data_IF_849252339723
#
_entry.id   IF_849252339723
#
_cell.length_a   1.000
_cell.length_b   1.000
_cell.length_c   1.000
_cell.angle_alpha   90.00
_cell.angle_beta   90.00
_cell.angle_gamma   90.00
#
_symmetry.space_group_name_H-M   'P 1'
#
loop_
_entity.id
_entity.type
_entity.pdbx_description
1 polymer ?
#
# COMPACT_ATOMS: atom_id res chain seq x y z
N UNK A 1 -8.11 -32.08 -25.74
CA UNK A 1 -7.14 -30.74 -25.59
C UNK A 1 -8.01 -29.39 -24.76
N UNK A 2 -8.38 -29.64 -24.04
CA UNK A 2 -9.19 -28.57 -23.64
C UNK A 2 -8.89 -27.70 -23.04
N UNK A 3 -8.09 -26.40 -23.62
CA UNK A 3 -7.77 -24.97 -22.91
C UNK A 3 -8.62 -24.48 -21.56
N UNK A 4 -8.43 -24.66 -21.00
CA UNK A 4 -8.84 -24.31 -19.34
C UNK A 4 -8.86 -22.81 -19.24
N UNK A 5 -9.19 -21.82 -19.63
CA UNK A 5 -8.61 -20.50 -19.23
C UNK A 5 -8.57 -20.25 -18.44
N UNK A 6 -7.66 -19.32 -17.55
CA UNK A 6 -6.88 -19.23 -15.66
C UNK A 6 -7.99 -18.18 -15.40
N UNK A 7 -8.93 -18.49 -14.92
CA UNK A 7 -10.56 -17.85 -14.29
C UNK A 7 -10.10 -17.02 -13.47
N UNK A 8 -10.07 -15.65 -13.96
CA UNK A 8 -10.25 -14.79 -12.98
C UNK A 8 -10.79 -14.36 -12.47
N UNK A 9 -10.22 -14.81 -10.93
CA UNK A 9 -11.14 -14.95 -9.44
C UNK A 9 -12.13 -13.43 -9.64
N UNK A 10 -13.44 -13.54 -9.61
CA UNK A 10 -14.60 -11.92 -9.13
C UNK A 10 -13.76 -11.09 -8.03
N UNK A 11 -13.13 -11.53 -7.33
CA UNK A 11 -11.93 -10.47 -6.86
C UNK A 11 -10.98 -9.48 -6.87
N UNK A 12 -10.44 -10.18 -8.43
CA UNK A 12 -9.70 -9.56 -9.35
C UNK A 12 -10.23 -8.57 -9.73
N UNK A 13 -11.58 -9.06 -10.45
CA UNK A 13 -12.24 -7.83 -11.47
C UNK A 13 -12.57 -6.59 -10.33
N UNK A 14 -13.34 -6.93 -9.23
CA UNK A 14 -13.64 -6.26 -8.22
C UNK A 14 -12.98 -4.89 -7.84
N UNK A 15 -11.04 -5.58 -7.49
CA UNK A 15 -10.47 -4.53 -7.07
C UNK A 15 -10.08 -3.87 -8.41
N UNK A 16 -9.83 -4.49 -9.58
CA UNK A 16 -9.48 -3.69 -11.23
C UNK A 16 -10.53 -2.49 -11.75
N UNK A 17 -11.97 -2.44 -11.20
CA UNK A 17 -12.93 -1.64 -11.03
C UNK A 17 -12.60 -0.36 -10.28
N UNK A 18 -12.13 -0.44 -9.04
CA UNK A 18 -12.04 0.36 -7.93
C UNK A 18 -10.96 0.53 -8.12
N UNK A 19 -9.92 0.01 -8.62
CA UNK A 19 -8.80 0.71 -9.20
C UNK A 19 -8.94 1.75 -10.46
N UNK A 20 -9.01 1.45 -11.64
CA UNK A 20 -10.18 2.44 -12.10
C UNK A 20 -10.52 3.73 -12.09
N UNK A 21 -11.37 3.57 -11.04
CA UNK A 21 -12.11 4.66 -10.34
C UNK A 21 -11.17 5.40 -9.56
N UNK A 22 -10.60 5.05 -8.98
CA UNK A 22 -9.24 6.10 -8.26
C UNK A 22 -8.07 6.48 -8.92
N UNK A 23 -7.97 5.73 -9.94
CA UNK A 23 -6.78 6.04 -11.08
C UNK A 23 -7.19 8.05 -11.60
N UNK A 24 -8.60 7.83 -12.06
CA UNK A 24 -9.11 9.10 -12.56
C UNK A 24 -9.25 10.30 -11.77
N UNK A 25 -8.71 10.08 -10.37
CA UNK A 25 -8.91 10.57 -9.47
C UNK A 25 -7.49 11.50 -8.88
N UNK A 26 -6.11 11.04 -9.47
CA UNK A 26 -5.04 11.19 -9.38
C UNK A 26 -4.56 12.20 -10.56
N UNK A 27 -5.14 13.53 -9.80
CA UNK A 27 -4.02 14.67 -10.82
C UNK A 27 -2.93 14.44 -9.75
N UNK A 28 -1.58 14.63 -10.45
CA UNK A 28 -0.33 14.85 -9.92
C UNK A 28 -0.16 14.11 -8.24
N UNK A 29 0.75 12.85 -8.48
CA UNK A 29 0.77 12.58 -7.03
C UNK A 29 1.80 13.23 -6.23
N UNK A 30 1.77 13.80 -5.47
CA UNK A 30 1.94 14.62 -4.50
C UNK A 30 3.17 14.21 -3.55
N UNK A 31 4.71 14.34 -4.27
CA UNK A 31 5.86 13.87 -3.61
C UNK A 31 5.53 13.90 -2.22
N UNK A 32 5.51 14.91 -1.52
CA UNK A 32 5.13 15.44 -0.05
C UNK A 32 3.97 14.59 0.13
N UNK A 33 4.71 13.69 1.63
CA UNK A 33 3.47 13.09 2.62
C UNK A 33 2.24 13.55 3.08
N UNK A 34 1.10 13.65 2.32
CA UNK A 34 -0.02 14.84 3.04
C UNK A 34 0.09 15.04 4.75
N UNK A 35 -0.60 16.04 5.16
CA UNK A 35 -0.55 16.26 6.40
C UNK A 35 -1.61 15.10 7.44
N UNK A 36 -0.90 14.27 7.96
CA UNK A 36 -1.74 13.24 9.10
C UNK A 36 -3.19 13.76 9.42
N UNK A 37 -3.81 13.17 9.65
CA UNK A 37 -5.78 12.93 10.12
C UNK A 37 -5.83 11.92 11.22
N UNK A 38 -6.45 12.11 12.33
CA UNK A 38 -6.60 11.05 13.14
C UNK A 38 -8.08 10.26 13.77
N UNK A 39 -8.79 9.39 13.13
CA UNK A 39 -10.00 8.94 12.67
C UNK A 39 -10.26 8.04 14.00
N UNK A 40 -9.32 8.21 15.23
CA UNK A 40 -10.05 7.24 16.06
C UNK A 40 -9.25 5.89 16.50
N UNK A 41 -9.45 5.25 17.51
CA UNK A 41 -8.76 3.68 17.31
C UNK A 41 -9.04 2.64 16.64
N UNK A 42 -10.04 2.97 15.44
CA UNK A 42 -10.36 2.22 14.40
C UNK A 42 -9.39 2.06 13.46
N UNK A 43 -8.27 2.48 13.18
CA UNK A 43 -7.71 2.65 12.26
C UNK A 43 -6.83 1.37 11.91
N UNK A 44 -7.07 0.47 10.96
CA UNK A 44 -6.26 -0.97 10.92
C UNK A 44 -5.54 -1.19 9.44
N UNK A 45 -4.50 -0.93 9.75
CA UNK A 45 -3.84 -0.83 8.29
C UNK A 45 -3.15 -2.95 8.04
N UNK A 46 -3.41 -3.52 8.97
CA UNK A 46 -3.12 -5.04 8.82
C UNK A 46 -4.24 -5.48 8.21
N UNK A 47 -3.60 -5.90 7.56
CA UNK A 47 -4.35 -7.37 6.65
C UNK A 47 -3.60 -8.00 4.86
N UNK A 48 -4.28 -8.13 4.05
CA UNK A 48 -4.05 -8.10 2.61
C UNK A 48 -5.19 -6.82 2.11
N UNK A 49 -4.43 -6.31 1.23
CA UNK A 49 -4.38 -5.06 0.04
C UNK A 49 -4.30 -5.37 -1.34
N UNK A 50 -5.25 -5.53 -1.82
CA UNK A 50 -4.89 -6.08 -3.38
C UNK A 50 -4.50 -4.40 -4.43
N UNK A 51 -4.32 -4.41 -5.28
CA UNK A 51 -3.64 -2.94 -5.78
C UNK A 51 -2.10 -3.01 -6.73
N UNK A 52 -1.78 -2.23 -6.67
CA UNK A 52 -0.34 -1.87 -7.66
C UNK A 52 0.65 -1.32 -6.49
N UNK A 53 1.56 -1.35 -7.60
CA UNK A 53 3.12 -0.57 -7.37
C UNK A 53 3.65 -0.05 -8.53
N UNK A 54 3.48 1.30 -9.00
CA UNK A 54 3.96 1.70 -10.02
C UNK A 54 3.61 1.38 -11.17
N UNK A 55 2.02 1.14 -10.96
CA UNK A 55 1.40 0.33 -12.30
C UNK A 55 1.89 -1.18 -12.66
N UNK A 56 2.37 -1.59 -11.36
CA UNK A 56 2.68 -3.53 -11.12
C UNK A 56 1.57 -3.93 -10.34
N UNK A 57 0.34 -4.59 -10.53
CA UNK A 57 -0.27 -5.60 -10.13
C UNK A 57 0.07 -6.53 -9.15
N UNK A 58 -0.28 -6.37 -7.88
CA UNK A 58 0.25 -7.18 -6.83
C UNK A 58 -0.65 -7.12 -5.49
N UNK A 59 -0.28 -7.66 -4.37
CA UNK A 59 -0.66 -7.94 -3.02
C UNK A 59 0.27 -7.30 -2.02
N UNK A 60 -0.44 -6.56 -1.24
CA UNK A 60 0.60 -5.94 0.15
C UNK A 60 -0.18 -6.48 1.36
N UNK A 61 0.92 -7.76 2.05
CA UNK A 61 0.34 -7.75 3.27
C UNK A 61 1.32 -7.17 4.56
N UNK A 62 0.57 -6.50 5.54
CA UNK A 62 0.58 -6.24 6.57
C UNK A 62 0.57 -6.38 7.68
N UNK A 63 1.40 -6.80 8.40
CA UNK A 63 0.94 -7.67 9.86
C UNK A 63 1.77 -6.66 10.80
N UNK A 64 1.27 -7.25 12.24
CA UNK A 64 1.55 -6.31 13.12
C UNK A 64 2.95 -6.73 13.94
N UNK A 65 4.14 -6.37 13.81
CA UNK A 65 5.35 -6.23 14.69
C UNK A 65 5.80 -6.19 16.28
N UNK A 66 4.86 -5.22 16.53
CA UNK A 66 5.01 -4.27 17.69
C UNK A 66 4.07 -3.41 18.11
N UNK A 67 3.83 -2.83 19.19
CA UNK A 67 2.71 -1.54 18.79
C UNK A 67 2.61 -0.05 18.24
N UNK A 68 3.81 0.10 17.41
CA UNK A 68 4.10 0.96 16.98
C UNK A 68 4.81 1.03 15.13
N UNK A 69 4.58 -0.57 15.10
CA UNK A 69 5.85 -1.11 14.41
C UNK A 69 4.56 -2.25 13.48
N UNK A 70 4.92 -2.36 12.06
CA UNK A 70 3.99 -3.20 11.06
C UNK A 70 5.44 -3.76 9.96
N UNK A 71 5.14 -4.81 9.77
CA UNK A 71 5.97 -5.51 8.32
C UNK A 71 4.72 -5.39 7.49
N UNK A 72 5.38 -4.71 6.39
CA UNK A 72 4.66 -4.85 4.76
C UNK A 72 5.25 -5.73 3.96
N UNK A 73 4.84 -6.34 3.20
CA UNK A 73 5.34 -7.51 1.96
C UNK A 73 4.11 -7.21 1.30
N UNK A 74 4.73 -6.47 -0.24
CA UNK A 74 4.32 -6.46 -1.53
C UNK A 74 4.87 -7.37 -2.62
N UNK A 75 3.98 -8.23 -3.07
CA UNK A 75 4.49 -9.07 -4.13
C UNK A 75 3.64 -8.44 -5.15
N UNK A 76 4.33 -8.58 -6.01
CA UNK A 76 3.51 -8.21 -7.64
C UNK A 76 3.07 -9.73 -8.14
N UNK A 77 1.73 -9.46 -8.99
CA UNK A 77 1.32 -10.88 -9.37
C UNK A 77 1.98 -11.50 -10.37
N UNK A 78 3.22 -11.41 -11.23
CA UNK A 78 4.19 -12.24 -11.78
C UNK A 78 5.47 -12.39 -11.31
N UNK A 79 5.55 -12.10 -10.10
CA UNK A 79 6.87 -12.25 -8.92
C UNK A 79 8.16 -11.78 -8.98
N UNK A 80 8.12 -10.88 -10.17
CA UNK A 80 9.11 -10.15 -10.64
C UNK A 80 9.77 -8.90 -9.65
N UNK A 81 8.55 -8.59 -8.72
CA UNK A 81 9.02 -7.56 -7.67
C UNK A 81 8.84 -7.93 -6.64
N UNK A 82 9.81 -8.26 -5.61
CA UNK A 82 8.87 -8.04 -3.84
C UNK A 82 9.76 -7.19 -3.12
N UNK A 83 8.84 -6.41 -2.46
CA UNK A 83 9.27 -5.42 -1.43
C UNK A 83 9.01 -5.37 0.11
N UNK A 84 9.93 -5.62 0.80
CA UNK A 84 10.04 -5.91 2.60
C UNK A 84 9.70 -3.98 3.06
N UNK A 85 8.61 -4.11 3.36
CA UNK A 85 8.36 -2.68 4.42
C UNK A 85 8.41 -2.75 5.77
N UNK A 86 8.87 -1.57 6.32
CA UNK A 86 9.03 -1.42 7.98
C UNK A 86 8.22 -0.28 8.38
N UNK A 87 6.88 -0.34 8.24
CA UNK A 87 6.11 0.74 8.55
C UNK A 87 5.76 1.48 10.40
N UNK A 88 6.21 2.26 10.10
CA UNK A 88 5.99 2.99 11.85
C UNK A 88 4.72 3.89 11.66
N UNK A 89 4.09 3.92 12.83
CA UNK A 89 2.41 4.12 13.25
C UNK A 89 3.23 5.37 14.26
N UNK A 90 2.21 6.01 14.43
CA UNK A 90 2.71 7.80 14.76
C UNK A 90 1.50 7.46 15.69
N UNK A 91 1.46 7.31 16.96
CA UNK A 91 0.45 6.96 18.36
C UNK A 91 0.14 8.93 18.21
N UNK A 92 -1.34 8.84 18.43
CA UNK A 92 -1.65 10.18 19.37
C UNK A 92 -2.97 9.32 20.27
N UNK A 93 -3.87 10.73 21.01
CA UNK A 93 -4.23 10.79 21.97
C UNK A 93 -5.44 9.48 21.90
N UNK A 94 -5.89 9.48 20.38
CA UNK A 94 -6.82 8.83 20.07
C UNK A 94 -6.60 7.58 19.13
N UNK A 95 -5.64 6.90 19.18
CA UNK A 95 -5.19 6.25 18.25
C UNK A 95 -4.04 6.55 17.53
N UNK A 96 -4.25 6.48 16.13
CA UNK A 96 -2.73 6.57 15.62
C UNK A 96 -2.89 7.34 14.29
N UNK A 97 -1.94 7.58 13.74
CA UNK A 97 -2.53 8.76 12.37
C UNK A 97 -2.77 8.25 11.18
N UNK A 98 -3.14 8.51 10.23
CA UNK A 98 -3.90 7.90 9.19
C UNK A 98 -2.53 7.76 7.96
N UNK A 99 -1.77 8.68 8.19
CA UNK A 99 -0.46 8.63 7.55
C UNK A 99 0.99 7.89 8.16
N UNK A 100 1.73 6.65 7.79
CA UNK A 100 2.41 5.98 8.26
C UNK A 100 3.48 6.08 7.37
N UNK A 101 4.83 6.84 7.89
CA UNK A 101 5.99 6.74 6.70
C UNK A 101 6.74 4.72 7.23
N UNK A 102 7.45 4.85 5.87
CA UNK A 102 8.32 2.95 6.10
C UNK A 102 9.01 3.63 5.05
N UNK A 103 10.02 2.23 5.84
CA UNK A 103 11.01 2.18 4.67
C UNK A 103 11.08 0.69 4.21
N UNK A 104 11.77 0.61 2.56
CA UNK A 104 11.11 -0.82 1.82
C UNK A 104 13.00 -1.27 2.08
N UNK A 105 13.21 -2.51 1.32
CA UNK A 105 13.56 -3.22 0.50
C UNK A 105 13.40 -3.89 -0.44
N UNK A 106 14.17 -4.48 -1.22
CA UNK A 106 13.99 -5.41 -2.67
C UNK A 106 14.43 -6.38 -2.41
N UNK A 107 15.56 -6.97 -1.64
CA UNK A 107 16.50 -8.14 -1.29
C UNK A 107 17.08 -7.94 -2.53
N UNK A 108 18.06 -7.27 -3.17
CA UNK A 108 18.97 -7.21 -4.49
C UNK A 108 19.86 -6.00 -4.03
N UNK A 109 19.42 -5.31 -3.33
CA UNK A 109 19.91 -3.94 -2.72
C UNK A 109 19.44 -3.02 -2.95
N UNK A 110 17.95 -3.03 -3.50
CA UNK A 110 17.33 -1.39 -3.61
C UNK A 110 16.66 -1.00 -2.42
N UNK A 111 16.36 0.13 -2.03
CA UNK A 111 15.80 0.44 -0.48
C UNK A 111 15.69 1.78 -0.43
N UNK A 112 14.89 2.36 -0.04
CA UNK A 112 14.07 3.60 0.01
C UNK A 112 13.67 3.66 1.50
N UNK A 113 12.43 4.75 0.99
CA UNK A 113 11.50 5.74 1.93
C UNK A 113 10.51 5.69 1.51
N UNK A 114 9.21 5.91 2.27
CA UNK A 114 7.90 5.96 1.49
C UNK A 114 6.92 6.28 2.92
N UNK A 115 5.98 6.97 2.30
CA UNK A 115 4.46 6.88 3.53
C UNK A 115 3.51 6.21 2.40
N UNK A 116 2.44 5.19 3.51
CA UNK A 116 1.07 4.86 3.45
C UNK A 116 -0.03 6.13 4.01
N UNK A 117 -0.80 6.27 3.07
CA UNK A 117 -1.90 6.60 4.00
C UNK A 117 -3.27 5.84 3.91
N UNK A 118 -4.31 6.15 5.10
CA UNK A 118 -5.41 5.08 4.47
C UNK A 118 -6.86 5.76 4.69
N UNK A 119 -7.37 5.72 4.24
CA UNK A 119 -9.23 5.94 3.99
C UNK A 119 -9.74 5.62 5.79
N UNK A 120 -10.72 6.34 5.97
CA UNK A 120 -11.49 6.40 7.07
C UNK A 120 -12.14 5.08 7.43
N UNK A 121 -12.71 4.72 5.88
CA UNK A 121 -13.85 3.39 6.31
C UNK A 121 -12.29 1.94 6.44
N UNK A 122 -10.53 2.29 6.12
CA UNK A 122 -10.13 1.30 6.45
C UNK A 122 -10.27 0.06 5.00
N UNK A 123 -10.63 1.03 3.85
CA UNK A 123 -11.13 0.36 2.46
C UNK A 123 -9.87 0.22 1.32
N UNK A 124 -9.44 1.36 1.45
CA UNK A 124 -8.14 2.06 0.59
C UNK A 124 -6.59 2.35 1.21
N UNK A 125 -5.93 2.16 0.90
CA UNK A 125 -4.60 2.66 1.22
C UNK A 125 -3.88 3.35 -0.79
N UNK A 126 -3.56 4.84 -0.64
CA UNK A 126 -2.47 5.33 -0.92
C UNK A 126 -1.20 5.83 -0.85
N UNK A 127 0.02 5.82 -1.31
CA UNK A 127 1.10 5.99 -0.95
C UNK A 127 2.00 6.67 -1.89
N UNK A 128 3.16 6.99 -1.56
CA UNK A 128 4.29 7.42 -2.74
C UNK A 128 5.56 6.35 -1.85
N UNK A 129 6.51 6.47 -2.63
CA UNK A 129 8.10 5.67 -2.51
C UNK A 129 9.11 6.74 -2.95
N UNK A 130 9.95 6.69 -2.51
CA UNK A 130 11.50 7.31 -3.26
C UNK A 130 12.62 6.43 -2.65
N UNK A 131 13.74 6.52 -3.61
CA UNK A 131 15.24 5.12 -3.27
C UNK A 131 16.09 6.52 -2.25
N UNK A 132 16.61 5.65 -1.76
CA UNK A 132 17.83 6.13 -0.40
C UNK A 132 16.94 6.88 0.67
N UNK A 133 17.20 8.44 0.69
CA UNK A 133 16.55 9.39 1.67
C UNK A 133 15.46 10.24 1.49
N UNK A 134 15.30 9.88 -0.11
CA UNK A 134 13.46 10.27 -0.45
C UNK A 134 12.91 9.59 -0.08
N UNK A 135 12.01 10.04 0.71
CA UNK A 135 10.15 9.56 0.42
C UNK A 135 9.61 9.56 -0.36
N UNK A 136 9.80 9.93 -1.61
CA UNK A 136 8.88 10.60 -2.65
C UNK A 136 9.90 10.56 -4.05
N UNK A 137 8.33 10.48 -5.23
CA UNK A 137 9.33 10.86 -6.23
C UNK A 137 9.17 9.37 -7.43
N UNK A 138 9.29 8.30 -6.90
CA UNK A 138 9.84 6.93 -7.50
C UNK A 138 8.82 6.71 -8.17
N UNK A 139 7.47 6.64 -7.85
CA UNK A 139 6.20 6.03 -8.16
C UNK A 139 4.79 5.67 -7.05
N UNK A 140 3.87 5.19 -7.47
CA UNK A 140 2.23 5.35 -6.96
C UNK A 140 2.45 4.33 -6.40
N UNK A 141 1.72 3.98 -4.71
CA UNK A 141 1.08 2.90 -4.33
C UNK A 141 -0.28 3.14 -3.86
N UNK A 142 -1.24 2.12 -4.85
CA UNK A 142 -2.49 1.80 -4.60
C UNK A 142 -3.12 0.85 -4.36
N UNK A 143 -3.84 0.22 -3.39
CA UNK A 143 -4.76 -0.44 -2.72
C UNK A 143 -5.73 -0.21 -2.20
N UNK A 144 -6.27 -1.52 -2.39
CA UNK A 144 -8.23 -1.52 -1.91
C UNK A 144 -7.92 -2.75 -0.93
N UNK A 145 -9.09 -3.28 0.15
CA UNK A 145 -9.22 -4.11 0.37
C UNK A 145 -10.64 -4.87 -0.08
N UNK A 146 -10.79 -5.95 -0.11
CA UNK A 146 -11.64 -6.40 -0.61
C UNK A 146 -12.76 -7.32 0.65
N UNK A 147 -13.34 -6.64 1.18
CA UNK A 147 -14.05 -7.42 2.22
C UNK A 147 -14.79 -9.13 1.56
#
# INVERSE_FOLDING_TARGET
MVWESPGVSSRTLAAATVLAALSCRVDEASTKAPEADFFGPSLRFEGEWFGEVDGRPGVLRIERLGRTRLRGVYESDDRSRVLVLLIELAPSTDGFANVAPFTWQDGRGGRGRGWLRINRENTALDGAYGFDRRVDGAGAWLFVRVE
#
